data_IF_202076271259
#
_entry.id   IF_202076271259
#
_cell.length_a   1.000
_cell.length_b   1.000
_cell.length_c   1.000
_cell.angle_alpha   90.00
_cell.angle_beta   90.00
_cell.angle_gamma   90.00
#
_symmetry.space_group_name_H-M   'P 1'
#
loop_
_entity.id
_entity.type
_entity.pdbx_description
1 polymer ?
#
# COMPACT_ATOMS: atom_id res chain seq x y z
N UNK A 1 10.31 -7.16 5.39
CA UNK A 1 9.33 -6.11 6.12
C UNK A 1 9.18 -6.95 7.33
N UNK A 2 10.20 -7.88 7.81
CA UNK A 2 9.90 -9.28 8.77
C UNK A 2 10.01 -8.93 10.23
N UNK A 3 9.57 -7.78 10.50
CA UNK A 3 9.48 -7.54 11.85
C UNK A 3 7.99 -7.02 12.13
N UNK A 4 7.49 -6.52 11.12
CA UNK A 4 6.21 -6.17 11.34
C UNK A 4 5.15 -6.87 10.59
N UNK A 5 4.12 -6.72 11.63
CA UNK A 5 2.45 -7.76 11.33
C UNK A 5 2.00 -7.49 9.76
N UNK A 6 1.45 -8.91 9.19
CA UNK A 6 1.33 -8.86 7.52
C UNK A 6 0.21 -8.05 7.45
N UNK A 7 0.57 -7.25 6.62
CA UNK A 7 -0.72 -6.41 6.05
C UNK A 7 -0.29 -5.06 6.68
N UNK A 8 0.63 -4.80 7.62
CA UNK A 8 0.76 -3.64 8.14
C UNK A 8 1.10 -2.11 6.90
N UNK A 9 0.10 -1.46 7.11
CA UNK A 9 0.53 -0.16 6.32
C UNK A 9 2.33 0.12 5.52
N UNK A 10 2.86 -0.20 4.49
CA UNK A 10 4.11 0.19 3.99
C UNK A 10 4.27 1.97 4.37
N UNK A 11 3.57 2.76 4.85
CA UNK A 11 3.69 4.37 5.19
C UNK A 11 4.27 4.40 6.30
N UNK A 12 3.19 3.23 7.11
CA UNK A 12 3.79 3.46 8.78
C UNK A 12 5.17 2.38 9.17
N UNK A 13 5.29 1.63 8.55
CA UNK A 13 6.61 0.67 8.41
C UNK A 13 7.95 2.09 7.96
N UNK A 14 7.21 2.87 7.15
CA UNK A 14 8.32 3.57 6.71
C UNK A 14 8.98 5.23 7.79
N UNK A 15 8.24 5.42 8.39
CA UNK A 15 7.50 6.05 9.23
C UNK A 15 8.54 5.81 10.65
N UNK A 16 8.46 4.42 11.19
CA UNK A 16 9.12 3.48 12.15
C UNK A 16 10.18 3.44 11.91
N UNK A 17 11.03 3.36 10.54
CA UNK A 17 12.48 2.81 10.13
C UNK A 17 13.12 3.88 9.62
N UNK A 18 12.60 5.26 9.42
CA UNK A 18 13.36 6.33 8.63
C UNK A 18 12.78 7.79 9.39
N UNK A 19 13.97 8.13 10.02
CA UNK A 19 13.99 9.48 10.68
C UNK A 19 13.55 10.59 9.65
N UNK A 20 12.58 11.86 10.63
CA UNK A 20 12.13 12.72 9.42
C UNK A 20 10.69 12.15 8.83
N UNK A 21 10.69 11.26 8.97
CA UNK A 21 9.53 10.72 8.25
C UNK A 21 8.39 10.83 9.70
N UNK A 22 7.00 10.80 9.70
CA UNK A 22 5.88 10.80 10.24
C UNK A 22 4.69 10.11 9.30
N UNK A 23 3.89 9.55 10.13
CA UNK A 23 2.63 8.99 9.35
C UNK A 23 1.49 8.54 11.10
N UNK A 24 0.52 9.39 10.20
CA UNK A 24 -0.88 9.39 11.05
C UNK A 24 -1.64 8.40 10.03
N UNK A 25 -2.53 7.54 11.05
CA UNK A 25 -3.70 6.64 10.61
C UNK A 25 -5.01 6.75 11.45
N UNK A 26 -5.76 6.38 11.71
CA UNK A 26 -6.54 6.38 12.37
C UNK A 26 -7.13 4.63 12.35
N UNK A 27 -6.58 3.98 11.23
CA UNK A 27 -6.54 2.41 11.36
C UNK A 27 -5.28 1.33 11.53
N UNK A 28 -4.89 0.31 11.77
CA UNK A 28 -3.66 0.02 11.41
C UNK A 28 -3.11 -0.26 10.48
N UNK A 29 -4.04 -0.77 9.90
CA UNK A 29 -3.92 -1.40 7.83
C UNK A 29 -3.40 -0.21 7.32
N UNK A 30 -3.74 1.20 7.43
CA UNK A 30 -3.87 2.34 6.46
C UNK A 30 -4.53 2.73 5.32
N UNK A 31 -5.67 1.61 5.69
CA UNK A 31 -6.72 1.47 4.98
C UNK A 31 -7.82 2.70 4.53
N UNK A 32 -8.22 3.57 5.50
CA UNK A 32 -8.76 4.95 5.53
C UNK A 32 -7.29 5.77 4.91
N UNK A 33 -7.62 6.08 3.49
CA UNK A 33 -7.09 6.86 2.90
C UNK A 33 -7.50 8.41 3.52
N UNK A 34 -8.56 8.79 3.63
CA UNK A 34 -9.12 9.79 4.13
C UNK A 34 -8.23 10.03 5.35
N UNK A 35 -7.77 9.47 6.42
CA UNK A 35 -7.50 9.86 7.47
C UNK A 35 -5.90 9.54 7.75
N UNK A 36 -5.11 8.88 6.95
CA UNK A 36 -3.91 8.83 5.99
C UNK A 36 -3.60 9.86 5.70
N UNK A 37 -1.88 10.27 6.47
CA UNK A 37 -1.25 12.03 6.58
C UNK A 37 0.00 11.15 6.99
N UNK A 38 0.80 11.57 5.61
CA UNK A 38 2.19 11.68 5.88
C UNK A 38 2.88 12.94 5.52
N UNK A 39 4.12 12.92 6.14
CA UNK A 39 4.68 14.30 5.85
C UNK A 39 6.48 13.80 6.04
N UNK A 40 7.23 13.77 5.43
CA UNK A 40 8.69 14.08 4.84
C UNK A 40 9.15 15.27 5.18
N UNK A 41 9.88 15.50 6.45
CA UNK A 41 11.20 16.87 6.67
C UNK A 41 10.31 18.27 5.91
N UNK A 42 8.54 17.78 6.47
CA UNK A 42 8.03 19.25 6.59
C UNK A 42 7.07 19.52 5.32
N UNK A 43 7.89 18.51 4.04
CA UNK A 43 6.38 18.21 3.13
C UNK A 43 5.27 16.98 3.07
N UNK A 44 4.30 17.16 2.80
CA UNK A 44 3.11 16.48 2.73
C UNK A 44 3.62 15.65 1.52
N UNK A 45 2.12 14.25 1.67
CA UNK A 45 2.61 13.03 0.51
C UNK A 45 2.10 13.61 -0.76
N UNK A 46 1.45 14.83 -0.76
CA UNK A 46 1.42 15.37 -2.65
C UNK A 46 2.36 16.04 -3.01
N UNK A 47 3.45 16.35 -2.03
CA UNK A 47 4.70 17.34 -2.83
C UNK A 47 5.71 16.58 -2.94
N UNK A 48 5.86 14.84 -2.48
CA UNK A 48 6.50 13.84 -2.79
C UNK A 48 6.36 12.94 -3.94
N UNK A 49 6.92 12.41 -4.74
CA UNK A 49 6.86 11.59 -5.93
C UNK A 49 6.88 10.40 -5.49
N UNK A 50 6.22 9.68 -6.15
CA UNK A 50 5.66 8.05 -5.63
C UNK A 50 6.09 7.52 -6.69
N UNK A 51 6.77 6.48 -7.23
CA UNK A 51 6.86 5.05 -8.44
C UNK A 51 6.27 3.66 -7.46
N UNK A 52 6.02 2.84 -8.46
CA UNK A 52 5.82 1.53 -8.13
C UNK A 52 6.44 0.63 -9.11
N UNK A 53 7.55 -0.30 -8.62
CA UNK A 53 8.41 -0.80 -9.86
C UNK A 53 8.84 -0.07 -10.94
N UNK A 54 9.19 1.41 -10.81
CA UNK A 54 9.40 2.49 -11.84
C UNK A 54 8.39 2.91 -12.31
N UNK A 55 7.20 2.89 -12.21
CA UNK A 55 6.38 3.61 -13.23
C UNK A 55 5.72 4.50 -11.90
N UNK A 56 4.94 5.57 -12.06
CA UNK A 56 4.72 7.14 -11.36
C UNK A 56 3.51 6.92 -11.16
N UNK A 57 3.15 6.88 -9.94
CA UNK A 57 1.86 6.65 -9.56
C UNK A 57 1.26 7.43 -9.64
N UNK A 58 1.07 8.79 -9.82
CA UNK A 58 0.87 9.97 -9.55
C UNK A 58 0.84 11.09 -8.48
N UNK A 59 0.10 11.69 -7.81
CA UNK A 59 0.14 12.17 -6.67
C UNK A 59 -0.97 11.25 -5.54
N UNK A 60 -0.71 11.17 -4.21
CA UNK A 60 -0.29 10.29 -3.33
C UNK A 60 -1.68 10.60 -2.46
N UNK A 61 -2.22 12.11 -2.80
CA UNK A 61 -3.53 12.18 -1.81
C UNK A 61 -4.60 11.88 -2.12
N UNK A 62 -5.15 12.68 -1.33
CA UNK A 62 -6.84 11.56 -1.21
C UNK A 62 -7.57 12.83 -2.04
N UNK A 63 -8.36 11.61 -2.58
CA UNK A 63 -9.35 12.28 -3.65
C UNK A 63 -8.44 12.84 -5.05
N UNK A 64 -7.49 11.82 -5.54
CA UNK A 64 -6.57 12.44 -6.36
C UNK A 64 -7.15 12.00 -7.71
N UNK A 65 -7.04 12.77 -8.96
CA UNK A 65 -7.87 12.31 -10.36
C UNK A 65 -6.54 11.78 -10.97
N UNK A 66 -5.33 11.24 -10.57
CA UNK A 66 -4.37 11.19 -11.61
C UNK A 66 -3.18 10.08 -11.05
N UNK A 67 -3.12 9.32 -9.37
CA UNK A 67 -2.68 8.78 -8.61
C UNK A 67 -3.54 7.59 -8.06
N UNK A 68 -2.99 6.68 -7.39
CA UNK A 68 -3.29 5.66 -6.83
C UNK A 68 -2.55 5.41 -5.17
N UNK A 69 -3.54 5.16 -4.44
CA UNK A 69 -2.86 5.39 -3.08
C UNK A 69 -1.96 3.54 -3.12
N UNK A 70 -0.48 4.09 -2.11
CA UNK A 70 0.14 2.28 -2.07
C UNK A 70 -0.58 1.55 -1.87
N UNK A 71 -1.42 1.89 -0.46
CA UNK A 71 -2.16 0.58 0.22
C UNK A 71 -3.18 0.05 -1.04
N UNK A 72 -3.81 0.71 -2.09
CA UNK A 72 -4.63 0.13 -2.75
C UNK A 72 -3.92 -0.47 -4.02
N UNK A 73 -2.65 0.10 -4.44
CA UNK A 73 -2.14 -0.24 -5.95
C UNK A 73 -1.32 -2.00 -5.79
N UNK A 74 -0.57 -2.05 -4.61
CA UNK A 74 -0.22 -3.29 -4.01
C UNK A 74 -0.54 -4.12 -3.12
N UNK A 75 -0.98 -5.06 -2.57
CA UNK A 75 -0.87 -5.86 -1.33
C UNK A 75 0.06 -5.65 -0.29
N UNK A 76 0.36 -5.15 0.49
CA UNK A 76 1.32 -4.82 1.61
C UNK A 76 2.59 -6.35 1.65
N UNK A 77 2.20 -6.99 1.68
CA UNK A 77 2.96 -8.25 1.71
C UNK A 77 3.77 -8.46 0.52
N UNK A 78 3.20 -7.95 -0.42
CA UNK A 78 4.11 -8.59 -1.46
C UNK A 78 5.20 -6.56 -1.74
N UNK A 79 5.26 -6.03 -1.14
CA UNK A 79 6.46 -5.06 -1.20
C UNK A 79 7.47 -5.85 -0.33
N UNK A 80 8.92 -5.82 -1.37
CA UNK A 80 9.64 -6.13 -1.25
C UNK A 80 10.75 -5.33 -0.73
N UNK A 81 10.67 -4.20 -0.93
CA UNK A 81 11.48 -2.70 -0.77
C UNK A 81 10.77 -1.36 -0.76
N UNK A 82 11.10 -0.30 0.12
CA UNK A 82 10.90 0.96 -0.31
C UNK A 82 12.53 1.72 -0.18
N UNK A 83 12.27 2.74 -0.67
CA UNK A 83 13.50 3.29 -1.00
C UNK A 83 12.79 5.17 -0.54
N UNK A 84 13.31 5.80 0.24
CA UNK A 84 12.99 7.41 0.53
C UNK A 84 14.46 8.17 0.49
N UNK A 85 14.31 8.85 -1.30
CA UNK A 85 14.86 10.40 -1.10
C UNK A 85 14.47 11.65 -0.38
N UNK A 86 15.56 11.77 0.89
CA UNK A 86 15.09 12.76 1.28
C UNK A 86 16.17 14.11 0.66
N UNK A 87 15.32 15.29 0.30
CA UNK A 87 15.81 16.46 -0.04
C UNK A 87 15.35 17.21 -1.05
N UNK A 88 16.01 17.76 -1.91
CA UNK A 88 15.51 19.09 -2.96
C UNK A 88 15.36 17.69 -4.55
N UNK A 89 14.44 17.86 -5.19
CA UNK A 89 13.68 16.97 -5.83
C UNK A 89 14.45 15.77 -6.50
N UNK A 90 14.24 14.34 -5.88
CA UNK A 90 14.87 13.01 -6.72
C UNK A 90 14.65 12.91 -8.47
N UNK A 91 15.99 13.75 -8.93
CA UNK A 91 16.20 14.00 -10.38
C UNK A 91 15.85 12.53 -11.13
N UNK A 92 16.14 11.85 -10.71
CA UNK A 92 16.05 10.07 -11.06
C UNK A 92 14.79 9.72 -11.27
N UNK A 93 13.56 10.43 -10.71
CA UNK A 93 12.12 9.73 -10.27
C UNK A 93 11.64 10.52 -10.98
N UNK A 94 10.65 9.98 -11.69
CA UNK A 94 9.63 10.21 -12.91
C UNK A 94 8.38 10.56 -12.02
N UNK A 95 8.37 11.63 -11.47
CA UNK A 95 6.82 12.21 -10.74
C UNK A 95 6.49 13.83 -10.93
N UNK A 96 5.12 14.50 -11.09
CA UNK A 96 4.73 15.07 -11.39
C UNK A 96 4.54 16.00 -9.86
N UNK A 97 4.77 15.43 -8.97
CA UNK A 97 5.45 15.99 -7.60
C UNK A 97 6.47 15.22 -7.42
N UNK A 98 7.31 16.33 -7.09
CA UNK A 98 8.96 15.60 -6.77
C UNK A 98 9.61 16.94 -5.55
N UNK A 99 8.89 17.90 -4.77
CA UNK A 99 9.20 19.29 -4.36
C UNK A 99 10.21 19.19 -2.79
N UNK A 100 9.79 17.79 -2.33
CA UNK A 100 10.28 17.01 -0.87
C UNK A 100 11.04 16.00 -1.34
N UNK A 101 11.11 15.39 -2.40
CA UNK A 101 11.65 14.36 -2.91
C UNK A 101 10.94 12.84 -3.19
N UNK A 102 11.47 11.84 -2.99
CA UNK A 102 10.81 10.66 -3.31
C UNK A 102 10.49 9.66 -2.75
N UNK A 103 9.78 8.87 -3.08
CA UNK A 103 9.23 7.20 -2.52
C UNK A 103 9.32 6.60 -3.66
N UNK A 104 10.07 5.35 -3.50
CA UNK A 104 9.74 4.29 -4.51
C UNK A 104 9.77 3.08 -4.03
N UNK A 105 9.00 2.06 -4.30
CA UNK A 105 8.45 0.87 -3.82
C UNK A 105 8.61 -0.37 -4.81
N UNK A 106 9.04 -0.90 -4.42
CA UNK A 106 9.22 -2.30 -5.66
C UNK A 106 8.72 -3.23 -4.50
N UNK A 107 8.03 -4.34 -5.55
CA UNK A 107 7.24 -5.25 -5.40
C UNK A 107 8.44 -6.55 -5.42
N UNK A 108 8.11 -7.53 -4.98
CA UNK A 108 9.01 -8.77 -4.63
C UNK A 108 8.54 -9.63 -6.36
N UNK A 109 9.63 -10.15 -6.61
CA UNK A 109 9.48 -10.80 -7.20
C UNK A 109 9.06 -12.35 -7.81
N UNK A 110 8.76 -12.94 -8.41
CA UNK A 110 7.99 -14.01 -8.39
C UNK A 110 8.94 -15.28 -8.03
N UNK A 111 9.25 -16.34 -6.77
CA UNK A 111 10.11 -17.20 -6.43
C UNK A 111 10.84 -18.06 -7.50
N UNK A 112 11.73 -18.34 -7.46
CA UNK A 112 12.55 -19.68 -8.85
C UNK A 112 11.68 -20.92 -8.37
N UNK A 113 11.30 -21.20 -7.13
CA UNK A 113 10.65 -22.40 -6.67
C UNK A 113 9.10 -22.64 -6.50
N UNK A 114 8.46 -23.35 -7.27
CA UNK A 114 7.06 -23.12 -6.85
C UNK A 114 6.61 -23.16 -5.71
N UNK A 115 5.62 -22.94 -4.90
CA UNK A 115 6.07 -22.36 -3.80
C UNK A 115 4.31 -21.51 -3.20
N UNK A 116 4.22 -21.53 -2.10
CA UNK A 116 2.99 -20.38 -1.84
C UNK A 116 3.25 -19.72 -0.25
N UNK A 117 3.12 -18.77 0.35
CA UNK A 117 2.70 -18.05 1.47
C UNK A 117 1.02 -17.52 1.77
N UNK A 118 1.04 -18.41 2.67
CA UNK A 118 -0.56 -18.17 3.74
C UNK A 118 -0.28 -17.03 4.75
N UNK A 119 -1.25 -16.10 5.21
CA UNK A 119 -0.87 -15.41 6.19
C UNK A 119 -1.85 -14.99 6.91
N UNK A 120 -2.57 -15.19 8.16
CA UNK A 120 -3.99 -14.87 8.37
C UNK A 120 -3.84 -13.95 10.18
N UNK A 121 -4.10 -12.79 10.04
CA UNK A 121 -4.14 -11.60 11.02
C UNK A 121 -5.51 -11.46 11.80
N UNK A 122 -5.54 -11.74 13.25
CA UNK A 122 -6.75 -11.37 14.09
C UNK A 122 -6.76 -10.60 14.96
N UNK A 123 -7.62 -9.81 15.46
CA UNK A 123 -7.11 -8.21 15.78
C UNK A 123 -8.60 -8.06 16.42
N UNK A 124 -8.42 -6.83 17.15
CA UNK A 124 -9.49 -6.21 18.27
C UNK A 124 -11.11 -5.72 17.29
N UNK A 125 -11.59 -5.41 17.56
CA UNK A 125 -12.53 -5.01 16.18
C UNK A 125 -13.47 -5.54 15.38
N UNK A 126 -13.50 -6.65 15.74
CA UNK A 126 -13.38 -8.05 14.76
C UNK A 126 -13.10 -7.97 13.43
N UNK A 127 -11.17 -7.49 13.89
CA UNK A 127 -10.26 -7.82 12.69
C UNK A 127 -9.87 -8.50 12.23
N UNK A 128 -10.04 -9.21 10.95
CA UNK A 128 -9.66 -10.33 10.04
C UNK A 128 -9.27 -10.13 8.98
N UNK A 129 -7.44 -10.34 8.75
CA UNK A 129 -7.35 -10.63 7.51
C UNK A 129 -6.97 -11.98 6.82
N UNK A 130 -6.84 -12.29 5.46
CA UNK A 130 -6.76 -13.41 5.09
C UNK A 130 -5.44 -13.04 3.64
N UNK A 131 -4.24 -13.44 3.83
CA UNK A 131 -3.27 -13.22 2.25
C UNK A 131 -2.97 -14.75 2.44
N UNK A 132 -2.75 -15.04 0.58
CA UNK A 132 -2.26 -15.98 -0.10
C UNK A 132 -1.86 -15.55 -1.13
N UNK A 133 -0.61 -16.30 -1.65
CA UNK A 133 0.03 -15.99 -2.81
C UNK A 133 0.88 -17.36 -3.13
N UNK A 134 0.41 -17.72 -4.75
CA UNK A 134 1.32 -18.48 -5.17
C UNK A 134 2.11 -18.39 -6.03
N UNK A 135 3.41 -18.60 -5.89
CA UNK A 135 4.37 -18.96 -7.44
C UNK A 135 4.54 -19.91 -8.04
N UNK A 136 4.84 -19.76 -9.14
CA UNK A 136 4.80 -20.99 -10.18
C UNK A 136 6.17 -21.50 -9.83
N UNK A 137 7.18 -20.65 -9.37
CA UNK A 137 8.67 -21.20 -10.05
C UNK A 137 9.22 -21.07 -11.19
N UNK A 138 10.49 -21.62 -11.65
CA UNK A 138 10.87 -21.78 -12.87
C UNK A 138 9.53 -22.46 -13.78
N UNK A 139 8.81 -22.14 -15.02
CA UNK A 139 7.89 -22.86 -16.20
C UNK A 139 8.54 -23.27 -16.91
N UNK A 140 9.87 -22.66 -17.19
CA UNK A 140 10.94 -23.07 -18.38
C UNK A 140 12.63 -23.22 -18.67
N UNK A 141 13.37 -23.57 -19.48
CA UNK A 141 14.26 -22.95 -19.08
C UNK A 141 15.25 -21.44 -19.19
N UNK A 142 13.91 -20.56 -19.69
CA UNK A 142 14.61 -19.25 -20.00
C UNK A 142 14.06 -18.40 -18.65
N UNK A 143 13.56 -19.63 -17.48
CA UNK A 143 13.50 -18.67 -16.05
C UNK A 143 12.42 -17.89 -16.08
N UNK A 144 11.29 -18.05 -16.60
CA UNK A 144 9.87 -17.55 -16.59
C UNK A 144 9.13 -18.19 -15.50
N UNK A 145 8.58 -17.11 -14.75
CA UNK A 145 7.73 -16.91 -13.56
C UNK A 145 6.93 -16.20 -13.27
N UNK A 146 5.70 -16.91 -12.34
CA UNK A 146 4.76 -15.19 -12.16
C UNK A 146 4.58 -15.95 -10.46
N UNK A 147 3.96 -14.59 -9.86
CA UNK A 147 2.78 -14.77 -8.93
C UNK A 147 1.89 -14.56 -9.37
N UNK A 148 0.76 -15.13 -8.47
CA UNK A 148 -0.89 -14.66 -8.29
C UNK A 148 -1.12 -14.62 -6.89
N UNK A 149 -1.92 -13.19 -6.24
CA UNK A 149 -2.02 -13.84 -4.44
C UNK A 149 -3.58 -12.96 -4.29
N UNK A 150 -4.19 -12.79 -3.64
CA UNK A 150 -5.02 -12.17 -3.03
C UNK A 150 -5.31 -11.84 -1.78
N UNK A 151 -5.65 -10.60 -1.05
CA UNK A 151 -5.90 -10.36 0.29
C UNK A 151 -7.23 -10.27 0.44
N UNK A 152 -7.77 -9.85 1.42
CA UNK A 152 -8.78 -9.85 2.13
C UNK A 152 -8.93 -9.23 3.74
N UNK A 153 -9.16 -8.10 3.76
CA UNK A 153 -9.41 -7.64 5.28
C UNK A 153 -10.56 -7.05 5.39
N UNK A 154 -11.01 -7.84 6.48
CA UNK A 154 -12.69 -7.25 7.16
C UNK A 154 -12.19 -7.12 8.60
N UNK A 155 -12.78 -5.71 8.86
CA UNK A 155 -12.77 -4.93 10.19
C UNK A 155 -13.84 -4.18 10.86
N UNK A 156 -14.53 -3.78 11.57
CA UNK A 156 -15.36 -2.90 12.50
C UNK A 156 -14.26 -1.71 12.58
N UNK A 157 -14.84 -0.61 12.45
CA UNK A 157 -14.91 0.36 12.82
C UNK A 157 -14.44 0.47 14.53
N UNK A 158 -13.51 0.72 14.88
CA UNK A 158 -12.99 1.06 16.40
C UNK A 158 -13.91 2.17 17.17
N UNK A 159 -14.23 3.11 16.37
CA UNK A 159 -14.87 4.51 16.44
C UNK A 159 -16.02 4.75 15.44
N UNK A 160 -17.13 4.72 16.03
CA UNK A 160 -18.57 4.98 15.38
C UNK A 160 -19.43 3.81 15.24
N UNK A 161 -19.77 3.44 13.91
CA UNK A 161 -20.69 2.62 14.03
C UNK A 161 -20.25 2.46 11.99
N UNK A 162 -19.82 0.90 11.34
CA UNK A 162 -19.80 0.86 10.33
C UNK A 162 -18.46 -0.61 10.29
N UNK A 163 -18.55 -1.18 9.08
CA UNK A 163 -17.41 -2.06 9.04
C UNK A 163 -16.70 -1.13 7.72
N UNK A 164 -15.65 -2.03 7.56
CA UNK A 164 -14.39 -2.01 6.60
C UNK A 164 -13.96 -2.93 5.59
N UNK A 165 -14.28 -3.22 4.45
CA UNK A 165 -14.18 -4.39 3.56
C UNK A 165 -12.97 -4.14 2.27
N UNK A 166 -11.73 -4.85 2.76
CA UNK A 166 -10.47 -4.46 1.47
C UNK A 166 -10.27 -5.51 0.50
N UNK A 167 -10.80 -5.80 -0.35
CA UNK A 167 -9.83 -6.77 -1.41
C UNK A 167 -9.01 -6.58 -2.42
N UNK A 168 -7.50 -7.29 -2.94
CA UNK A 168 -6.71 -7.05 -3.39
C UNK A 168 -6.60 -8.30 -3.84
N UNK A 169 -6.01 -8.05 -5.60
CA UNK A 169 -5.98 -9.08 -6.40
C UNK A 169 -4.29 -8.42 -6.74
N UNK A 170 -3.28 -9.46 -7.13
CA UNK A 170 -2.22 -8.60 -7.67
C UNK A 170 -1.48 -9.79 -8.30
N UNK A 171 -1.02 -9.81 -9.68
CA UNK A 171 -0.05 -10.84 -10.22
C UNK A 171 1.08 -10.35 -10.97
N UNK A 172 1.65 -10.85 -10.91
CA UNK A 172 3.11 -10.35 -11.85
C UNK A 172 4.08 -11.51 -12.22
N UNK A 173 4.40 -11.52 -13.54
CA UNK A 173 5.16 -12.30 -14.46
C UNK A 173 6.14 -11.53 -15.01
N UNK A 174 7.62 -12.36 -15.11
CA UNK A 174 8.78 -12.10 -14.97
C UNK A 174 9.09 -13.00 -16.46
N UNK A 175 9.47 -12.60 -17.04
CA UNK A 175 10.57 -13.41 -18.46
C UNK A 175 11.88 -12.53 -18.28
N UNK A 176 12.86 -13.40 -18.02
CA UNK A 176 14.45 -13.18 -18.39
C UNK A 176 14.49 -13.50 -20.00
N UNK A 177 15.57 -12.47 -20.69
CA UNK A 177 16.04 -12.85 -21.59
C UNK A 177 17.52 -12.59 -21.38
N UNK A 178 17.81 -14.19 -21.46
CA UNK A 178 19.20 -14.55 -21.43
C UNK A 178 19.77 -13.80 -20.44
N UNK A 179 20.92 -12.81 -20.82
CA UNK A 179 22.12 -11.94 -19.42
C UNK A 179 21.58 -10.45 -19.95
N UNK A 180 20.85 -10.34 -21.22
CA UNK A 180 20.68 -9.02 -21.71
C UNK A 180 19.67 -7.93 -20.91
N UNK A 181 18.74 -8.62 -20.35
CA UNK A 181 17.17 -8.06 -19.30
C UNK A 181 16.80 -9.09 -18.53
N UNK A 182 15.33 -7.93 -18.27
CA UNK A 182 13.97 -8.65 -17.96
C UNK A 182 12.94 -8.42 -18.59
N UNK A 183 11.66 -8.69 -18.74
CA UNK A 183 10.31 -7.91 -19.04
C UNK A 183 9.85 -8.49 -17.99
N UNK A 184 8.87 -7.55 -17.24
CA UNK A 184 7.96 -7.92 -16.42
C UNK A 184 6.85 -7.45 -16.57
N UNK A 185 5.87 -7.82 -16.11
CA UNK A 185 4.29 -7.55 -16.46
C UNK A 185 3.57 -7.42 -15.25
N UNK A 186 2.48 -6.67 -14.69
CA UNK A 186 1.71 -6.74 -13.78
C UNK A 186 0.84 -6.63 -13.45
N UNK A 187 -0.29 -6.75 -13.09
CA UNK A 187 -1.70 -6.36 -12.64
C UNK A 187 -2.15 -6.45 -11.43
N UNK A 188 -3.43 -5.52 -11.30
CA UNK A 188 -3.05 -5.03 -9.81
C UNK A 188 -4.64 -4.30 -10.15
N UNK A 189 -5.68 -5.18 -8.74
CA UNK A 189 -6.95 -5.37 -8.55
C UNK A 189 -7.43 -4.47 -6.90
N UNK A 190 -8.01 -3.88 -7.17
CA UNK A 190 -8.40 -3.34 -5.60
C UNK A 190 -10.20 -2.84 -5.29
N UNK A 191 -10.67 -3.64 -4.78
CA UNK A 191 -12.11 -2.62 -3.64
C UNK A 191 -12.11 -2.57 -2.12
N UNK A 192 -12.46 -1.54 -1.88
CA UNK A 192 -12.71 -1.01 -0.87
C UNK A 192 -14.17 -0.39 -0.14
N UNK A 193 -15.01 -1.05 -0.07
CA UNK A 193 -16.03 -0.80 0.46
C UNK A 193 -15.56 -0.24 2.74
N UNK A 194 -15.97 0.87 2.39
CA UNK A 194 -15.61 1.63 3.61
C UNK A 194 -16.60 2.44 4.13
N UNK A 195 -17.26 2.49 5.77
CA UNK A 195 -17.70 3.18 6.17
C UNK A 195 -17.12 4.29 6.67
N UNK A 196 -17.23 5.61 6.47
CA UNK A 196 -16.25 7.07 7.06
C UNK A 196 -16.24 7.28 8.89
N UNK A 197 -14.99 7.21 9.27
CA UNK A 197 -15.11 7.30 10.61
C UNK A 197 -15.89 8.93 10.87
N UNK A 198 -16.74 8.89 12.10
CA UNK A 198 -17.41 9.74 12.81
C UNK A 198 -16.44 10.78 13.08
N UNK A 199 -16.49 12.05 12.83
CA UNK A 199 -16.00 13.46 12.85
C UNK A 199 -16.32 13.87 14.32
N UNK A 200 -15.12 14.33 14.84
CA UNK A 200 -15.51 14.79 16.48
C UNK A 200 -16.04 15.95 16.13
N UNK A 201 -17.30 16.00 16.33
CA UNK A 201 -17.54 17.15 16.58
C UNK A 201 -17.33 17.67 18.13
N UNK A 202 -16.43 18.77 18.75
CA UNK A 202 -16.62 19.06 19.79
C UNK A 202 -17.98 20.47 20.07
N UNK A 203 -18.95 20.58 19.05
CA UNK A 203 -19.65 21.33 19.05
C UNK A 203 -21.15 20.02 19.62
N UNK A 204 -21.58 20.20 20.44
CA UNK A 204 -23.25 19.11 20.69
C UNK A 204 -23.65 19.51 19.75
N UNK A 205 -24.27 18.53 18.85
CA UNK A 205 -24.95 18.40 18.00
C UNK A 205 -26.28 18.59 18.79
N UNK A 206 -26.78 20.12 18.71
CA UNK A 206 -28.68 20.23 19.50
C UNK A 206 -29.39 19.52 18.61
N UNK A 207 -30.32 18.13 18.91
CA UNK A 207 -31.31 17.23 18.33
C UNK A 207 -32.15 18.05 17.81
N UNK A 208 -32.20 18.96 16.45
CA UNK A 208 -33.46 19.70 15.48
C UNK A 208 -34.60 18.44 15.68
N UNK A 209 -34.72 18.12 16.52
CA UNK A 209 -36.20 16.82 16.55
C UNK A 209 -36.94 17.38 17.43
N UNK A 210 -37.21 18.52 17.62
CA UNK A 210 -38.43 18.38 18.21
C UNK A 210 -38.48 20.29 18.72
N UNK A 211 -39.56 20.03 17.24
CA UNK A 211 -40.26 21.85 17.57
C UNK A 211 -41.61 21.68 16.36
#
# INVERSE_FOLDING_TARGET
>A
MDIYVPGTSPLAVLANTTPGVSFASDDPFGLDTVANTLYIRGFNQSQIGATLDGIPMGDQGFQQYNGLDINEAVIQDNIAAMQLSQGGGALSTPSTTNLGGALTYRTSDPDEVAGGRVSQTFGSNHTFRTFARVDSGKLNASGTRFYASYARTDDNLWKGYGDQLAQQVNFKLVQPFHDVGKISAIFDWSELDQYNYMAESLIPTVDCYNL
#
